data_IF_918183676403
#
_entry.id   IF_918183676403
#
_cell.length_a   1.000
_cell.length_b   1.000
_cell.length_c   1.000
_cell.angle_alpha   90.00
_cell.angle_beta   90.00
_cell.angle_gamma   90.00
#
_symmetry.space_group_name_H-M   'P 1'
#
loop_
_entity.id
_entity.type
_entity.pdbx_description
1 polymer ?
#
# COMPACT_ATOMS: atom_id res chain seq x y z
N UNK A 1 -2.77 27.12 12.85
CA UNK A 1 -2.03 25.94 12.74
C UNK A 1 -0.87 26.49 11.50
N UNK A 2 0.36 26.72 11.40
CA UNK A 2 1.05 27.13 10.68
C UNK A 2 1.84 25.21 10.98
N UNK A 3 2.07 24.69 9.68
CA UNK A 3 3.08 23.36 9.76
C UNK A 3 4.05 23.88 8.68
N UNK A 4 5.00 24.06 9.00
CA UNK A 4 6.17 23.84 8.13
C UNK A 4 6.95 22.28 7.87
N UNK A 5 6.59 21.52 6.80
CA UNK A 5 6.99 20.24 6.53
C UNK A 5 8.09 20.42 5.25
N UNK A 6 9.23 19.46 5.38
CA UNK A 6 10.53 19.40 4.80
C UNK A 6 10.28 18.41 4.25
N UNK A 7 10.11 17.90 2.98
CA UNK A 7 10.34 16.50 2.59
C UNK A 7 11.80 16.36 1.44
N UNK A 8 12.71 15.95 2.53
CA UNK A 8 14.46 15.63 1.66
C UNK A 8 14.11 14.03 0.81
N UNK A 9 14.14 14.18 -0.58
CA UNK A 9 14.36 12.57 -1.15
C UNK A 9 15.75 12.14 -1.76
N UNK A 10 16.39 11.66 -1.43
CA UNK A 10 17.12 11.23 -2.36
C UNK A 10 16.94 9.90 -3.11
N UNK A 11 17.41 9.54 -4.46
CA UNK A 11 16.52 8.83 -5.02
C UNK A 11 17.64 8.39 -6.22
N UNK A 12 18.78 6.87 -5.71
CA UNK A 12 19.80 6.72 -6.97
C UNK A 12 19.33 5.78 -7.47
N UNK A 13 19.44 5.51 -8.91
CA UNK A 13 19.30 4.17 -9.75
C UNK A 13 20.31 4.11 -10.61
N UNK A 14 21.18 2.85 -10.73
CA UNK A 14 22.00 2.02 -11.75
C UNK A 14 21.35 0.95 -12.69
N UNK A 15 21.79 1.19 -13.78
CA UNK A 15 21.66 0.14 -14.79
C UNK A 15 22.60 -0.56 -14.93
N UNK A 16 22.53 -1.85 -15.27
CA UNK A 16 23.51 -2.68 -15.81
C UNK A 16 22.33 -3.67 -16.24
N UNK A 17 23.06 -3.95 -18.25
CA UNK A 17 22.91 -5.07 -19.37
C UNK A 17 23.79 -5.90 -19.01
N UNK A 18 23.37 -7.07 -19.44
CA UNK A 18 24.00 -8.22 -20.19
C UNK A 18 24.83 -7.81 -20.67
N UNK A 19 25.80 -8.16 -21.61
CA UNK A 19 26.18 -8.25 -23.28
C UNK A 19 25.54 -9.40 -23.77
N UNK A 20 25.03 -9.92 -23.85
CA UNK A 20 24.26 -10.87 -24.44
C UNK A 20 22.65 -10.05 -24.51
N UNK A 21 22.06 -8.98 -24.09
CA UNK A 21 20.63 -8.79 -23.82
C UNK A 21 20.00 -9.46 -23.08
N UNK A 22 19.89 -10.61 -22.81
CA UNK A 22 19.11 -11.64 -22.10
C UNK A 22 18.64 -11.21 -21.08
N UNK A 23 19.46 -10.19 -19.69
CA UNK A 23 19.69 -10.21 -18.66
C UNK A 23 19.66 -8.28 -18.36
N UNK A 24 18.87 -7.99 -17.54
CA UNK A 24 18.99 -6.68 -17.59
C UNK A 24 18.90 -6.52 -15.54
N UNK A 25 19.75 -6.24 -15.05
CA UNK A 25 19.91 -5.67 -13.78
C UNK A 25 19.82 -3.98 -13.06
N UNK A 26 18.90 -3.91 -12.19
CA UNK A 26 18.11 -2.57 -11.88
C UNK A 26 18.57 -2.76 -10.35
N UNK A 27 20.00 -1.91 -10.17
CA UNK A 27 19.67 -1.02 -8.25
C UNK A 27 18.48 -0.36 -7.97
N UNK A 28 18.04 -0.26 -7.05
CA UNK A 28 17.41 1.37 -6.81
C UNK A 28 17.75 1.90 -5.22
N UNK A 29 18.15 2.72 -4.44
CA UNK A 29 17.94 3.21 -3.29
C UNK A 29 17.11 4.55 -3.28
N UNK A 30 16.75 4.84 -1.99
CA UNK A 30 16.16 6.11 -1.68
C UNK A 30 16.32 6.01 -0.27
N UNK A 31 16.37 7.68 0.30
CA UNK A 31 15.94 7.99 1.54
C UNK A 31 14.98 9.35 1.64
N UNK A 32 14.09 8.89 2.64
CA UNK A 32 13.14 10.26 2.82
C UNK A 32 13.22 10.50 4.67
N UNK A 33 13.36 12.20 4.45
CA UNK A 33 13.68 12.54 5.50
C UNK A 33 13.01 13.79 5.60
N UNK A 34 11.89 13.95 6.87
CA UNK A 34 11.10 14.19 7.30
C UNK A 34 11.05 15.93 8.31
N UNK A 35 10.50 16.72 8.58
CA UNK A 35 10.90 17.71 9.03
C UNK A 35 9.56 18.51 9.73
N UNK A 36 9.08 18.77 10.57
CA UNK A 36 7.70 19.39 11.36
C UNK A 36 7.94 20.43 12.79
N UNK A 37 7.69 21.86 12.15
CA UNK A 37 7.33 22.49 12.82
C UNK A 37 5.59 23.01 13.22
N UNK A 38 5.15 22.78 15.06
CA UNK A 38 3.66 22.89 15.25
C UNK A 38 3.53 24.49 16.07
N UNK A 39 3.51 25.36 15.47
CA UNK A 39 3.20 26.62 16.09
C UNK A 39 1.90 26.53 17.22
N UNK A 40 1.56 25.75 17.75
CA UNK A 40 0.20 25.75 18.85
C UNK A 40 0.90 25.34 19.88
N UNK A 41 0.98 25.67 21.19
CA UNK A 41 1.28 25.14 22.49
C UNK A 41 -0.23 24.54 22.68
N UNK A 42 -1.06 24.08 22.89
CA UNK A 42 -2.39 23.15 22.57
C UNK A 42 -2.14 21.78 22.51
N UNK A 43 -1.46 21.85 21.16
CA UNK A 43 -0.99 20.60 20.56
C UNK A 43 0.14 19.88 21.27
N UNK A 44 -0.16 18.49 21.41
CA UNK A 44 0.80 17.74 22.34
C UNK A 44 1.62 16.96 20.96
N UNK A 45 1.69 17.58 19.72
CA UNK A 45 2.70 17.53 18.62
C UNK A 45 4.18 18.50 18.89
N UNK A 46 5.26 17.99 18.91
CA UNK A 46 6.37 18.30 18.99
C UNK A 46 7.31 18.47 17.81
N UNK A 47 8.11 19.42 17.66
CA UNK A 47 8.81 19.41 16.38
C UNK A 47 9.74 18.74 16.38
N UNK A 48 10.14 18.11 15.39
CA UNK A 48 11.42 17.53 15.09
C UNK A 48 11.83 17.48 13.58
N UNK A 49 12.62 16.14 13.48
CA UNK A 49 13.14 15.77 11.88
C UNK A 49 13.14 13.92 12.23
N UNK A 50 13.08 13.60 11.28
CA UNK A 50 12.95 11.71 11.14
C UNK A 50 13.52 11.57 9.80
N UNK A 51 14.25 10.19 9.76
CA UNK A 51 14.15 9.78 8.42
C UNK A 51 12.99 8.57 8.39
N UNK A 52 11.91 9.34 7.23
CA UNK A 52 10.94 8.46 7.56
C UNK A 52 10.93 7.22 6.49
N UNK A 53 11.59 7.25 5.70
CA UNK A 53 11.48 5.87 4.93
C UNK A 53 13.28 5.78 4.31
N UNK A 54 13.84 4.55 4.75
CA UNK A 54 14.88 4.34 3.84
C UNK A 54 14.83 2.64 3.13
N UNK A 55 15.17 2.95 1.76
CA UNK A 55 14.96 1.69 1.06
C UNK A 55 16.24 1.06 0.02
N UNK A 56 16.81 -0.33 -0.09
CA UNK A 56 17.47 -0.55 -1.03
C UNK A 56 17.22 -1.70 -1.65
N UNK A 57 16.83 -1.62 -3.11
CA UNK A 57 16.00 -2.87 -3.78
C UNK A 57 16.88 -3.25 -4.87
N UNK A 58 16.69 -4.43 -5.76
CA UNK A 58 17.26 -4.52 -6.79
C UNK A 58 15.61 -4.94 -7.41
N UNK A 59 15.76 -5.22 -9.04
CA UNK A 59 15.11 -5.57 -9.62
C UNK A 59 15.94 -6.73 -11.46
N UNK A 60 15.54 -7.39 -11.70
CA UNK A 60 15.85 -8.47 -12.89
C UNK A 60 15.31 -8.55 -13.54
N UNK A 61 15.17 -8.50 -14.86
CA UNK A 61 14.64 -8.37 -16.22
C UNK A 61 15.40 -9.99 -16.82
N UNK A 62 14.33 -10.81 -17.12
CA UNK A 62 15.26 -11.87 -17.55
C UNK A 62 13.82 -12.82 -18.37
N UNK A 63 15.02 -13.48 -19.69
CA UNK A 63 13.75 -14.52 -20.43
C UNK A 63 12.82 -13.58 -21.15
N UNK A 64 12.98 -12.36 -21.50
CA UNK A 64 11.92 -11.21 -22.21
C UNK A 64 11.05 -10.96 -21.16
N UNK A 65 10.45 -12.20 -20.27
CA UNK A 65 8.50 -11.78 -20.01
C UNK A 65 9.20 -11.95 -18.60
N UNK A 66 9.77 -11.94 -17.92
CA UNK A 66 10.13 -13.03 -16.14
C UNK A 66 10.51 -11.09 -15.59
N UNK A 67 10.31 -11.02 -14.73
CA UNK A 67 11.03 -9.98 -13.35
C UNK A 67 10.61 -10.12 -12.24
N UNK A 68 12.19 -10.26 -11.67
CA UNK A 68 11.56 -10.39 -9.90
C UNK A 68 12.37 -9.09 -9.70
N UNK A 69 12.21 -8.88 -8.05
CA UNK A 69 12.47 -7.81 -7.24
C UNK A 69 12.29 -8.05 -5.97
N UNK A 70 13.26 -7.53 -5.41
CA UNK A 70 13.73 -7.81 -3.48
C UNK A 70 13.88 -6.50 -3.31
N UNK A 71 13.28 -5.69 -2.24
CA UNK A 71 13.61 -4.50 -1.39
C UNK A 71 13.27 -4.88 -0.40
N UNK A 72 14.65 -4.04 0.24
CA UNK A 72 14.02 -4.37 1.85
C UNK A 72 14.28 -2.75 2.56
N UNK A 73 13.48 -2.30 3.51
CA UNK A 73 13.14 -1.13 4.08
C UNK A 73 14.03 -1.07 5.61
N UNK A 74 14.47 0.18 6.12
CA UNK A 74 14.66 0.16 6.88
C UNK A 74 14.58 1.15 7.88
N UNK A 75 13.87 1.27 8.78
CA UNK A 75 13.09 2.16 9.26
C UNK A 75 12.86 1.82 11.22
N UNK A 76 13.02 2.82 11.59
CA UNK A 76 12.30 2.81 13.70
C UNK A 76 13.89 1.59 14.13
N UNK A 77 14.89 1.99 13.63
CA UNK A 77 15.50 0.80 13.75
C UNK A 77 15.76 -0.18 13.52
N UNK A 78 14.89 -0.96 12.71
CA UNK A 78 14.82 -2.02 12.34
C UNK A 78 14.70 -2.22 10.86
N UNK A 79 15.62 -3.58 10.15
CA UNK A 79 15.38 -3.59 8.46
C UNK A 79 14.01 -4.68 9.01
N UNK A 80 13.26 -4.41 7.33
CA UNK A 80 11.66 -5.17 6.98
C UNK A 80 12.37 -5.59 5.82
N UNK A 81 11.18 -6.76 5.54
CA UNK A 81 11.31 -7.04 4.31
C UNK A 81 9.93 -6.11 3.32
N UNK A 82 10.30 -5.57 1.93
CA UNK A 82 8.92 -4.89 1.49
C UNK A 82 8.88 -5.47 0.32
N UNK A 83 8.93 -5.04 -0.97
CA UNK A 83 8.65 -6.24 -1.82
C UNK A 83 9.00 -7.26 -2.46
N UNK A 84 9.03 -8.61 -2.74
CA UNK A 84 9.76 -9.82 -2.86
C UNK A 84 8.97 -10.41 -4.09
N UNK A 85 8.83 -10.41 -4.96
CA UNK A 85 8.25 -11.05 -6.12
C UNK A 85 9.19 -11.49 -7.21
N UNK A 86 8.05 -12.37 -7.91
CA UNK A 86 8.46 -12.77 -9.26
C UNK A 86 7.11 -12.56 -10.17
N UNK A 87 7.32 -11.68 -11.56
CA UNK A 87 6.18 -11.52 -12.43
C UNK A 87 6.34 -12.47 -13.08
N UNK A 88 5.67 -12.91 -14.43
CA UNK A 88 5.82 -12.84 -15.68
C UNK A 88 4.51 -12.32 -16.27
N UNK A 89 5.37 -11.75 -17.66
CA UNK A 89 4.46 -10.74 -18.27
C UNK A 89 4.28 -11.25 -19.90
N UNK A 90 3.08 -11.12 -20.38
CA UNK A 90 2.82 -11.35 -21.81
C UNK A 90 1.63 -10.37 -22.57
N UNK A 91 1.92 -9.22 -23.46
CA UNK A 91 1.45 -8.46 -23.47
C UNK A 91 0.60 -7.69 -22.33
N UNK A 92 -0.65 -7.79 -22.43
CA UNK A 92 -1.51 -7.15 -21.37
C UNK A 92 -2.13 -7.70 -20.11
N UNK A 93 -0.94 -9.09 -20.21
CA UNK A 93 -1.50 -10.29 -18.96
C UNK A 93 -0.20 -10.51 -18.00
N UNK A 94 -0.42 -10.43 -17.18
CA UNK A 94 0.86 -10.34 -16.16
C UNK A 94 0.38 -11.37 -14.77
N UNK A 95 1.00 -12.57 -14.32
CA UNK A 95 0.79 -13.16 -13.70
C UNK A 95 2.31 -12.67 -12.05
N UNK A 96 1.51 -12.23 -11.01
CA UNK A 96 2.44 -12.04 -10.14
C UNK A 96 2.48 -13.28 -8.76
N UNK A 97 3.50 -13.47 -8.43
CA UNK A 97 3.80 -14.40 -7.39
C UNK A 97 4.93 -13.67 -5.88
N UNK A 98 4.62 -13.87 -4.99
CA UNK A 98 5.44 -13.86 -3.88
C UNK A 98 4.74 -12.47 -2.44
N UNK A 99 5.65 -11.70 -2.63
CA UNK A 99 5.61 -10.88 -1.03
C UNK A 99 5.30 -9.57 -1.36
N UNK A 100 4.06 -8.79 -1.92
CA UNK A 100 3.77 -7.71 -2.00
C UNK A 100 2.16 -7.19 -2.13
N UNK A 101 1.90 -5.72 -1.50
CA UNK A 101 0.60 -5.00 -1.75
C UNK A 101 -0.34 -5.97 -2.03
N UNK A 102 -1.66 -6.45 -2.01
CA UNK A 102 -2.86 -6.75 -2.52
C UNK A 102 -3.38 -5.46 -3.29
N UNK A 103 -4.12 -5.73 -4.46
CA UNK A 103 -4.99 -5.47 -5.78
C UNK A 103 -6.10 -4.65 -5.07
N UNK A 104 -5.91 -4.12 -4.02
CA UNK A 104 -7.41 -3.00 -3.65
C UNK A 104 -6.95 -1.68 -3.07
N UNK A 105 -7.46 -0.44 -3.07
CA UNK A 105 -7.31 0.59 -2.85
C UNK A 105 -6.46 1.35 -3.75
N UNK A 106 -7.06 2.66 -3.53
CA UNK A 106 -5.81 3.78 -4.37
C UNK A 106 -4.62 3.83 -3.84
N UNK A 107 -4.43 4.59 -2.91
CA UNK A 107 -3.27 5.70 -2.23
C UNK A 107 -2.43 4.39 -1.71
N UNK A 108 -3.50 3.37 -0.54
CA UNK A 108 -2.44 2.25 -0.45
C UNK A 108 -1.48 1.43 -1.02
N UNK A 109 -1.89 1.22 -2.27
CA UNK A 109 -1.21 0.80 -3.50
C UNK A 109 0.21 1.46 -3.48
N UNK A 110 0.36 2.99 -3.62
CA UNK A 110 1.14 3.72 -4.18
C UNK A 110 2.42 3.57 -3.26
N UNK A 111 3.67 3.54 -4.00
CA UNK A 111 4.99 3.50 -2.97
C UNK A 111 4.97 5.36 -2.64
N UNK A 112 5.29 5.66 -1.43
CA UNK A 112 5.75 6.66 -0.46
C UNK A 112 6.13 7.77 -2.13
N UNK A 113 6.66 7.53 -2.66
CA UNK A 113 7.12 8.36 -3.98
C UNK A 113 6.10 8.99 -4.71
N UNK A 114 5.13 8.24 -4.51
CA UNK A 114 4.18 8.31 -5.60
C UNK A 114 3.12 9.03 -4.77
N UNK A 115 2.84 9.05 -3.67
CA UNK A 115 1.78 10.41 -2.62
C UNK A 115 1.38 11.86 -3.29
N UNK A 116 0.72 11.99 -3.34
CA UNK A 116 0.77 13.75 -3.68
C UNK A 116 0.58 14.56 -2.12
N UNK A 117 0.50 14.13 -1.62
CA UNK A 117 0.67 14.70 0.04
C UNK A 117 2.15 13.78 0.55
N UNK A 118 2.69 14.63 1.75
CA UNK A 118 3.44 13.71 2.62
C UNK A 118 3.48 12.19 3.00
N UNK A 119 2.17 11.97 3.28
CA UNK A 119 1.55 9.97 3.58
C UNK A 119 0.26 10.06 2.40
N UNK A 120 0.23 8.93 3.12
CA UNK A 120 -1.10 8.26 2.20
C UNK A 120 -2.47 8.75 2.95
N UNK A 121 -3.16 8.75 2.62
CA UNK A 121 -4.30 9.28 3.01
C UNK A 121 -4.49 8.55 4.50
N UNK A 122 -5.63 9.43 5.70
CA UNK A 122 -6.18 9.15 6.57
C UNK A 122 -6.85 7.52 6.39
N UNK A 123 -7.76 7.27 5.30
CA UNK A 123 -9.06 6.82 5.60
C UNK A 123 -8.09 5.45 4.82
N UNK A 124 -6.84 5.89 3.77
CA UNK A 124 -5.64 4.62 3.41
C UNK A 124 -5.22 3.91 4.66
N UNK A 125 -4.75 5.03 5.70
CA UNK A 125 -4.12 4.41 6.78
C UNK A 125 -5.00 3.35 7.73
N UNK A 126 -5.85 3.67 8.01
CA UNK A 126 -7.39 2.48 8.27
C UNK A 126 -7.71 1.65 8.17
N UNK A 127 -8.10 2.06 6.45
CA UNK A 127 -8.41 0.40 5.63
C UNK A 127 -7.60 0.09 5.28
N UNK A 128 -5.65 0.01 5.01
CA UNK A 128 -4.81 -0.56 4.34
C UNK A 128 -4.76 -1.82 5.04
N UNK A 129 -3.76 -2.71 5.09
CA UNK A 129 -3.04 -3.53 5.58
C UNK A 129 -1.60 -3.60 5.30
N UNK A 130 -0.75 -4.96 5.43
CA UNK A 130 0.45 -5.11 5.60
C UNK A 130 0.74 -5.75 3.94
N UNK A 131 1.97 -5.62 3.29
CA UNK A 131 2.21 -6.77 2.26
C UNK A 131 2.34 -8.28 2.38
N UNK A 132 1.49 -9.30 1.80
CA UNK A 132 1.19 -10.61 2.03
C UNK A 132 1.87 -11.32 1.28
N UNK A 133 2.20 -12.72 1.43
CA UNK A 133 2.50 -13.82 0.47
C UNK A 133 1.51 -14.08 -0.46
N UNK A 134 1.42 -14.78 -1.63
CA UNK A 134 0.64 -14.83 -2.27
C UNK A 134 0.93 -14.39 -4.17
N UNK A 135 -0.40 -14.80 -4.80
CA UNK A 135 -0.24 -15.01 -5.96
C UNK A 135 -1.51 -14.09 -6.39
N UNK A 136 -1.37 -13.54 -8.01
CA UNK A 136 -2.74 -12.86 -8.31
C UNK A 136 -2.18 -12.32 -10.14
N UNK A 137 -3.41 -12.61 -10.41
CA UNK A 137 -3.37 -12.53 -11.98
C UNK A 137 -3.87 -10.93 -11.97
N UNK A 138 -2.99 -10.23 -13.25
CA UNK A 138 -3.55 -9.20 -13.62
C UNK A 138 -3.22 -8.59 -15.26
N UNK A 139 -4.70 -7.90 -15.79
CA UNK A 139 -5.42 -7.78 -17.25
C UNK A 139 -4.71 -6.19 -17.05
N UNK A 140 -3.91 -6.00 -17.64
CA UNK A 140 -3.95 -4.04 -18.08
C UNK A 140 -3.70 -3.41 -19.31
N UNK A 141 -4.67 -3.44 -19.51
CA UNK A 141 -4.87 -2.31 -21.57
C UNK A 141 -4.71 -0.72 -21.04
N UNK A 142 -4.55 -0.19 -22.25
CA UNK A 142 -4.74 1.09 -21.84
C UNK A 142 -6.35 1.89 -21.29
N UNK A 143 -7.29 1.39 -21.51
CA UNK A 143 -8.35 1.21 -21.12
C UNK A 143 -9.18 0.90 -19.76
N UNK A 144 -8.32 -0.53 -19.27
CA UNK A 144 -9.16 -1.22 -18.63
C UNK A 144 -7.58 -2.07 -17.79
N UNK A 145 -7.58 -2.23 -16.35
CA UNK A 145 -6.82 -2.93 -15.55
C UNK A 145 -7.90 -3.31 -14.87
N UNK A 146 -7.74 -4.64 -14.84
CA UNK A 146 -8.66 -5.89 -13.59
C UNK A 146 -7.39 -6.67 -13.11
N UNK A 147 -8.08 -7.12 -11.80
CA UNK A 147 -7.13 -7.89 -10.73
C UNK A 147 -7.63 -8.79 -10.22
N UNK A 148 -7.21 -9.76 -9.53
CA UNK A 148 -7.74 -10.79 -8.79
C UNK A 148 -6.54 -11.19 -8.36
N UNK A 149 -6.55 -11.27 -6.85
CA UNK A 149 -5.45 -12.47 -6.26
C UNK A 149 -5.74 -13.10 -4.62
N UNK A 150 -5.14 -14.16 -4.24
CA UNK A 150 -5.37 -14.69 -2.99
C UNK A 150 -3.76 -14.95 -2.39
N UNK A 151 -3.93 -14.25 -1.13
CA UNK A 151 -2.98 -14.10 -0.46
C UNK A 151 -3.38 -14.88 1.21
N UNK A 152 -2.03 -14.92 1.81
CA UNK A 152 -1.69 -16.15 3.27
C UNK A 152 -2.20 -14.67 3.91
N UNK A 153 -3.52 -15.02 5.06
CA UNK A 153 -3.49 -13.72 6.01
C UNK A 153 -2.22 -13.33 7.11
N UNK A 154 -1.13 -14.20 7.07
CA UNK A 154 -0.14 -14.46 8.02
C UNK A 154 0.39 -13.15 7.91
N UNK A 155 1.59 -12.95 9.08
CA UNK A 155 2.61 -12.06 9.47
C UNK A 155 3.75 -12.53 9.05
N UNK A 156 4.97 -12.36 7.77
CA UNK A 156 5.85 -12.51 7.05
C UNK A 156 6.84 -12.82 8.57
N UNK A 157 6.67 -11.69 9.52
CA UNK A 157 7.75 -11.63 10.28
C UNK A 157 7.80 -12.09 11.60
N UNK A 158 6.14 -12.97 11.68
CA UNK A 158 6.28 -13.69 12.79
C UNK A 158 5.51 -15.28 12.21
N UNK A 159 6.03 -16.35 11.94
CA UNK A 159 5.52 -17.44 11.31
C UNK A 159 5.25 -18.14 12.85
N UNK A 160 3.66 -18.22 12.82
CA UNK A 160 2.90 -19.04 13.98
C UNK A 160 2.67 -20.47 13.17
N UNK A 161 3.16 -21.57 14.52
CA UNK A 161 2.29 -22.64 14.00
C UNK A 161 1.18 -23.24 14.26
N UNK A 162 0.36 -22.37 13.73
CA UNK A 162 -1.23 -22.14 13.77
C UNK A 162 -1.31 -21.87 12.37
N UNK A 163 -2.64 -22.46 11.66
CA UNK A 163 -3.42 -22.55 10.16
C UNK A 163 -3.37 -20.69 10.16
N UNK A 164 -3.14 -20.36 9.12
CA UNK A 164 -2.69 -18.55 8.62
C UNK A 164 -4.27 -18.79 8.14
N UNK A 165 -5.25 -17.88 7.81
CA UNK A 165 -6.29 -17.54 7.67
C UNK A 165 -5.64 -16.99 6.36
N UNK A 166 -6.73 -16.41 5.19
CA UNK A 166 -6.55 -16.19 3.87
C UNK A 166 -7.20 -14.83 3.57
N UNK A 167 -6.56 -14.28 2.21
CA UNK A 167 -6.82 -12.90 1.91
C UNK A 167 -7.71 -13.28 0.20
N UNK A 168 -8.59 -12.99 0.13
CA UNK A 168 -8.95 -12.86 -1.60
C UNK A 168 -9.03 -11.19 -1.66
N UNK A 169 -8.70 -10.47 -3.16
CA UNK A 169 -8.76 -9.34 -3.54
C UNK A 169 -8.63 -8.92 -4.67
N UNK A 170 -10.05 -8.19 -5.17
CA UNK A 170 -9.96 -7.65 -6.76
C UNK A 170 -10.25 -6.71 -6.76
N UNK A 171 -10.05 -6.06 -8.06
CA UNK A 171 -9.78 -4.60 -8.71
C UNK A 171 -10.40 -4.52 -10.11
N UNK A 172 -10.98 -3.61 -10.01
CA UNK A 172 -11.56 -3.19 -11.43
C UNK A 172 -11.54 -1.46 -11.90
N UNK A 173 -10.27 -1.43 -12.86
CA UNK A 173 -9.92 0.43 -13.18
C UNK A 173 -10.63 0.47 -14.38
N UNK A 174 -11.28 1.34 -14.67
CA UNK A 174 -11.93 1.93 -16.07
C UNK A 174 -10.77 2.91 -16.46
N UNK A 175 -10.81 3.28 -17.65
CA UNK A 175 -10.43 4.54 -18.16
C UNK A 175 -10.69 5.26 -19.46
N UNK A 176 -12.18 5.55 -19.03
CA UNK A 176 -12.67 5.86 -20.42
C UNK A 176 -11.87 6.92 -21.37
N UNK A 177 -11.43 8.06 -20.58
CA UNK A 177 -10.76 8.81 -21.36
C UNK A 177 -9.20 8.89 -20.72
N UNK A 178 -8.39 8.48 -21.66
CA UNK A 178 -7.14 8.08 -21.38
C UNK A 178 -5.72 9.29 -22.39
N UNK A 179 -5.41 9.82 -22.41
CA UNK A 179 -4.28 10.87 -23.39
C UNK A 179 -3.80 11.62 -22.27
N UNK A 180 -2.56 12.58 -23.02
CA UNK A 180 -1.86 13.39 -22.39
C UNK A 180 -2.23 14.49 -21.55
N UNK A 181 -3.48 15.33 -22.33
CA UNK A 181 -3.81 16.30 -21.34
C UNK A 181 -5.01 15.78 -20.45
N UNK A 182 -5.74 14.44 -20.45
CA UNK A 182 -6.97 14.10 -20.01
C UNK A 182 -7.29 12.97 -19.23
N UNK A 183 -7.19 12.82 -18.43
CA UNK A 183 -7.73 11.06 -17.51
C UNK A 183 -9.45 10.79 -16.78
N UNK A 184 -9.60 10.25 -17.19
CA UNK A 184 -10.96 9.81 -16.19
C UNK A 184 -10.43 8.84 -15.42
N UNK A 185 -10.14 8.17 -14.27
CA UNK A 185 -10.08 6.97 -14.23
C UNK A 185 -11.46 6.76 -13.17
N UNK A 186 -11.74 5.49 -13.05
CA UNK A 186 -12.78 5.17 -12.24
C UNK A 186 -12.63 3.73 -11.31
N UNK A 187 -12.40 3.37 -10.28
CA UNK A 187 -11.62 2.09 -9.72
C UNK A 187 -13.43 1.46 -9.10
N UNK A 188 -12.96 0.12 -8.67
CA UNK A 188 -13.68 -0.22 -7.59
C UNK A 188 -12.59 -1.48 -7.39
N UNK A 189 -12.88 -1.92 -5.90
CA UNK A 189 -12.27 -2.75 -5.11
C UNK A 189 -13.08 -3.64 -4.23
N UNK A 190 -12.46 -4.89 -4.00
CA UNK A 190 -13.14 -6.16 -3.21
C UNK A 190 -12.62 -6.49 -2.62
N UNK A 191 -11.93 -6.48 -1.19
CA UNK A 191 -11.50 -7.63 -0.62
C UNK A 191 -11.85 -8.28 0.53
N UNK A 192 -11.62 -9.72 0.50
CA UNK A 192 -11.75 -10.45 1.24
C UNK A 192 -10.71 -11.07 2.33
N UNK A 193 -11.09 -11.45 3.75
CA UNK A 193 -10.31 -11.97 4.59
C UNK A 193 -10.62 -12.73 5.18
N UNK A 194 -10.48 -14.10 5.66
CA UNK A 194 -10.90 -15.09 6.63
C UNK A 194 -9.82 -15.41 7.97
N UNK A 195 -9.28 -15.02 9.25
CA UNK A 195 -8.74 -15.55 9.96
C UNK A 195 -8.79 -16.53 10.40
N UNK A 196 -7.62 -17.45 10.98
CA UNK A 196 -7.96 -18.76 11.71
C UNK A 196 -8.82 -18.45 13.30
N UNK A 197 -9.50 -19.78 13.05
CA UNK A 197 -10.57 -20.26 14.33
C UNK A 197 -9.72 -20.05 15.44
N UNK A 198 -8.85 -20.40 15.63
CA UNK A 198 -7.91 -20.73 17.11
C UNK A 198 -7.40 -19.60 17.27
N UNK A 199 -7.18 -18.58 16.38
CA UNK A 199 -6.57 -17.44 16.88
C UNK A 199 -7.30 -16.22 16.42
N UNK A 200 -8.63 -16.02 17.88
CA UNK A 200 -9.62 -14.69 16.60
C UNK A 200 -8.69 -13.66 17.29
N UNK A 201 -7.66 -12.86 16.69
CA UNK A 201 -7.15 -11.65 16.42
C UNK A 201 -7.98 -10.58 16.46
N UNK A 202 -7.33 -9.79 17.55
CA UNK A 202 -7.91 -7.90 17.43
C UNK A 202 -7.57 -7.70 16.34
N UNK A 203 -8.15 -6.71 15.43
CA UNK A 203 -7.87 -6.00 14.43
C UNK A 203 -8.28 -4.70 14.69
N UNK A 204 -6.99 -3.81 14.69
CA UNK A 204 -6.95 -2.41 14.76
C UNK A 204 -6.86 -1.44 13.48
N UNK A 205 -8.47 -0.91 13.87
CA UNK A 205 -7.80 0.33 12.49
C UNK A 205 -7.67 1.47 12.75
N UNK A 206 -6.46 1.14 12.41
CA UNK A 206 -5.90 2.67 12.74
C UNK A 206 -5.33 3.76 11.71
N UNK A 207 -5.17 5.09 12.06
CA UNK A 207 -5.27 6.14 10.94
C UNK A 207 -4.24 7.13 11.73
N UNK A 208 -2.90 7.55 10.99
CA UNK A 208 -1.65 8.53 11.55
C UNK A 208 -2.10 10.18 10.84
N UNK A 209 -1.73 10.63 11.88
CA UNK A 209 -1.26 11.92 11.02
C UNK A 209 -0.71 12.25 10.01
N UNK A 210 -0.86 12.97 8.78
CA UNK A 210 -0.20 13.24 8.14
C UNK A 210 1.23 13.85 8.21
N UNK A 211 1.87 13.36 8.81
CA UNK A 211 4.02 13.22 8.94
C UNK A 211 4.08 11.89 9.61
N UNK A 212 5.32 11.95 9.46
CA UNK A 212 5.85 10.77 10.27
C UNK A 212 7.28 11.95 11.60
N UNK A 213 6.78 13.11 11.18
CA UNK A 213 7.89 13.41 12.33
C UNK A 213 7.40 13.39 13.75
N UNK A 214 5.96 12.46 14.12
CA UNK A 214 5.21 12.50 15.25
C UNK A 214 5.92 10.88 16.03
N UNK A 215 5.89 11.16 17.56
CA UNK A 215 5.67 9.70 18.05
C UNK A 215 4.46 9.31 17.67
N UNK A 216 5.38 7.43 17.44
CA UNK A 216 4.40 6.55 17.80
C UNK A 216 2.51 6.12 18.30
N UNK A 217 2.70 6.79 19.06
CA UNK A 217 1.41 7.50 20.44
C UNK A 217 0.86 8.69 19.74
N UNK A 218 1.40 9.53 19.16
CA UNK A 218 0.79 10.43 18.75
C UNK A 218 -0.05 11.01 17.69
N UNK A 219 0.92 9.85 16.54
CA UNK A 219 0.37 9.73 15.46
C UNK A 219 -0.38 9.44 15.05
N UNK A 220 -1.05 8.77 16.10
CA UNK A 220 -2.77 8.02 15.93
C UNK A 220 -3.90 8.85 16.34
N UNK A 221 -4.35 9.39 15.21
CA UNK A 221 -5.97 10.16 15.68
C UNK A 221 -7.30 9.29 15.22
N UNK A 222 -7.14 8.68 14.66
CA UNK A 222 -8.38 7.70 14.95
C UNK A 222 -7.59 5.95 15.28
N UNK A 223 -8.30 5.67 16.01
CA UNK A 223 -8.10 4.26 16.25
C UNK A 223 -9.67 3.52 17.07
N UNK A 224 -9.93 2.39 16.00
CA UNK A 224 -10.62 1.33 16.59
C UNK A 224 -10.43 0.38 16.89
N UNK A 225 -10.48 -0.98 18.10
CA UNK A 225 -9.72 -2.16 18.27
C UNK A 225 -11.23 -3.09 18.38
N UNK A 226 -11.54 -4.28 17.31
CA UNK A 226 -11.93 -5.55 17.36
C UNK A 226 -11.60 -6.47 17.52
N UNK A 227 -12.27 -7.29 18.15
CA UNK A 227 -11.97 -8.30 19.17
C UNK A 227 -13.13 -9.06 18.37
N UNK A 228 -12.38 -10.63 18.32
CA UNK A 228 -13.34 -12.09 17.92
C UNK A 228 -13.73 -11.91 16.52
N UNK A 229 -12.77 -11.02 15.32
CA UNK A 229 -12.87 -11.33 14.12
C UNK A 229 -12.89 -12.66 13.74
N UNK A 230 -14.12 -12.72 13.01
CA UNK A 230 -14.32 -13.95 12.40
C UNK A 230 -13.60 -13.71 11.03
N UNK A 231 -14.26 -12.99 10.01
CA UNK A 231 -14.20 -12.17 8.79
C UNK A 231 -14.07 -11.24 8.20
N UNK A 232 -13.34 -10.26 7.41
CA UNK A 232 -13.78 -8.97 6.84
C UNK A 232 -14.35 -9.12 5.65
N UNK A 233 -15.25 -7.86 5.14
CA UNK A 233 -14.87 -7.73 3.87
C UNK A 233 -14.80 -5.86 4.05
N UNK A 234 -13.88 -5.65 2.75
CA UNK A 234 -13.48 -4.13 2.34
C UNK A 234 -14.01 -4.15 1.15
N UNK A 235 -14.31 -2.75 1.21
CA UNK A 235 -14.93 -2.20 -0.36
C UNK A 235 -14.58 -1.09 -0.43
N UNK A 236 -13.93 -0.52 -2.44
CA UNK A 236 -13.27 0.89 -2.49
C UNK A 236 -14.34 1.16 -3.39
N UNK A 237 -13.92 2.30 -3.55
CA UNK A 237 -14.62 2.84 -5.00
C UNK A 237 -13.66 4.18 -4.90
N UNK A 238 -12.80 4.53 -6.39
CA UNK A 238 -11.97 5.88 -6.34
C UNK A 238 -12.52 6.10 -7.65
N UNK A 239 -11.99 7.69 -7.89
CA UNK A 239 -12.38 8.57 -8.99
C UNK A 239 -10.75 8.97 -9.20
N UNK A 240 -10.37 9.21 -10.13
CA UNK A 240 -9.12 10.29 -10.85
C UNK A 240 -9.93 11.14 -11.63
N UNK A 241 -9.53 12.65 -11.94
CA UNK A 241 -9.92 13.07 -12.80
C UNK A 241 -8.52 13.88 -12.82
N UNK A 242 -8.34 14.11 -14.06
CA UNK A 242 -6.82 15.33 -14.59
C UNK A 242 -7.33 15.64 -16.14
N UNK A 243 -7.44 17.20 -16.08
CA UNK A 243 -7.15 17.74 -16.98
C UNK A 243 -6.33 19.47 -17.20
N UNK A 244 -5.60 19.10 -18.04
CA UNK A 244 -5.11 20.00 -18.19
C UNK A 244 -3.83 20.80 -17.24
N UNK A 245 -3.38 19.85 -16.45
CA UNK A 245 -2.55 19.99 -15.02
C UNK A 245 -3.69 20.56 -13.97
N UNK A 246 -4.93 20.34 -13.90
CA UNK A 246 -5.77 20.30 -12.78
C UNK A 246 -6.02 18.61 -12.59
N UNK A 247 -5.84 18.41 -11.09
CA UNK A 247 -5.83 16.63 -10.55
C UNK A 247 -6.64 17.00 -9.36
N UNK A 248 -8.03 15.66 -9.41
CA UNK A 248 -8.67 15.75 -8.26
C UNK A 248 -9.01 14.25 -8.10
N UNK A 249 -9.01 13.81 -7.36
CA UNK A 249 -8.72 12.43 -6.85
C UNK A 249 -9.71 12.47 -5.28
N UNK A 250 -10.26 11.25 -5.63
CA UNK A 250 -11.80 10.99 -4.52
C UNK A 250 -11.38 9.42 -4.22
N UNK A 251 -11.19 8.81 -3.00
CA UNK A 251 -11.49 7.34 -2.64
C UNK A 251 -12.66 7.63 -1.63
N UNK A 252 -13.17 6.64 -1.58
CA UNK A 252 -14.29 6.02 -0.66
C UNK A 252 -14.17 4.59 0.28
N UNK A 253 -13.86 4.49 0.87
CA UNK A 253 -13.47 2.81 1.81
C UNK A 253 -14.41 2.14 2.75
N UNK A 254 -15.25 1.27 2.81
CA UNK A 254 -15.80 0.71 3.54
C UNK A 254 -15.32 -0.45 4.16
N UNK A 255 -15.36 -1.13 5.60
CA UNK A 255 -15.03 -2.34 5.96
C UNK A 255 -16.50 -3.11 6.81
N UNK A 256 -16.75 -4.49 6.89
CA UNK A 256 -17.96 -4.96 7.44
C UNK A 256 -17.01 -5.79 8.06
N UNK A 257 -17.34 -5.84 9.02
CA UNK A 257 -16.20 -6.87 10.14
C UNK A 257 -17.30 -7.92 10.73
N UNK A 258 -17.55 -9.28 10.83
CA UNK A 258 -18.35 -10.36 11.59
C UNK A 258 -17.47 -10.92 12.44
N UNK A 259 -17.82 -11.09 13.72
CA UNK A 259 -17.88 -11.25 14.78
C UNK A 259 -17.80 -12.92 15.66
N UNK A 260 -17.40 -13.26 16.61
CA UNK A 260 -17.55 -14.39 17.26
C UNK A 260 -18.09 -13.89 18.84
N UNK A 261 -19.54 -13.39 18.98
CA UNK A 261 -20.32 -13.08 19.75
C UNK A 261 -19.82 -11.81 20.25
N UNK A 262 -21.29 -11.02 20.13
CA UNK A 262 -21.22 -9.36 19.78
C UNK A 262 -21.63 -8.77 18.50
N UNK A 263 -21.47 -7.55 18.20
CA UNK A 263 -22.26 -6.89 17.11
C UNK A 263 -21.36 -6.85 16.07
N UNK A 264 -21.48 -7.12 14.88
CA UNK A 264 -20.66 -6.69 13.66
C UNK A 264 -20.42 -5.37 13.76
N UNK A 265 -19.54 -4.62 13.13
CA UNK A 265 -18.77 -3.62 13.21
C UNK A 265 -18.90 -3.40 11.75
N UNK A 266 -19.05 -1.99 11.05
CA UNK A 266 -18.92 -1.34 9.90
C UNK A 266 -17.90 0.07 10.44
N UNK A 267 -16.95 0.48 9.18
CA UNK A 267 -16.65 1.37 9.15
C UNK A 267 -16.87 1.91 8.18
N UNK A 268 -16.96 3.44 7.40
CA UNK A 268 -16.13 3.70 6.20
C UNK A 268 -15.68 5.40 6.28
N UNK A 269 -15.31 5.37 5.33
CA UNK A 269 -14.20 6.54 4.84
C UNK A 269 -13.72 7.10 3.69
N UNK A 270 -13.74 8.13 3.51
CA UNK A 270 -13.96 9.25 2.89
C UNK A 270 -12.82 9.96 2.17
N UNK A 271 -11.92 10.55 1.22
CA UNK A 271 -11.23 11.83 0.96
C UNK A 271 -11.37 12.11 0.07
#
# INVERSE_FOLDING_TARGET
MFLLLFLLQIIAQAFVKSSTGDFEWKMTGRALFDGGIFFSDSSRLGNGMVISDVRLGTSVRFLKNWEGKIELGYRDSKVSLKDIYVTYRRGDHMLKVGHYFEHWGLDYRLGSLRFRLMTMSVTDAVFGDKRKVGFSYIYNSRAITTSAGFFSDGDTDNIKSLDEGYVIAAQFIGRPLYDEEKLVHLGIGVRYSEHDKAEREEISFKGGAPTEVLSKNENVFVRTRITNMINQWRFGADVILFYRGTYLQSECLAAHVNRAGGENYTGKGVY
#
